data_IF_813182665354
#
_entry.id   IF_813182665354
#
_cell.length_a   1.000
_cell.length_b   1.000
_cell.length_c   1.000
_cell.angle_alpha   90.00
_cell.angle_beta   90.00
_cell.angle_gamma   90.00
#
_symmetry.space_group_name_H-M   'P 1'
#
loop_
_entity.id
_entity.type
_entity.pdbx_description
1 polymer ?
#
# COMPACT_ATOMS: atom_id res chain seq x y z
N UNK A 1 4.13 7.96 -35.88
CA UNK A 1 4.70 8.32 -34.31
C UNK A 1 4.22 7.22 -33.85
N UNK A 2 4.80 6.33 -33.76
CA UNK A 2 4.38 4.70 -33.52
C UNK A 2 4.83 4.67 -31.96
N UNK A 3 3.97 4.68 -30.54
CA UNK A 3 4.30 4.48 -29.26
C UNK A 3 5.18 2.91 -29.18
N UNK A 4 6.05 3.02 -29.12
CA UNK A 4 7.20 1.73 -29.17
C UNK A 4 6.22 1.21 -27.80
N UNK A 5 5.52 0.27 -28.29
CA UNK A 5 4.90 -0.41 -26.70
C UNK A 5 6.15 -1.26 -26.09
N UNK A 6 6.16 -0.38 -25.11
CA UNK A 6 7.25 -1.07 -23.64
C UNK A 6 6.56 -2.49 -23.47
N UNK A 7 7.61 -3.38 -24.00
CA UNK A 7 7.24 -4.59 -24.07
C UNK A 7 7.51 -5.01 -22.57
N UNK A 8 6.16 -5.22 -21.91
CA UNK A 8 6.37 -5.01 -20.04
C UNK A 8 6.18 -7.08 -20.38
N UNK A 9 5.68 -7.44 -20.85
CA UNK A 9 5.27 -8.64 -20.84
C UNK A 9 7.00 -9.63 -21.39
N UNK A 10 7.72 -9.49 -21.41
CA UNK A 10 9.30 -9.72 -21.34
C UNK A 10 9.85 -9.90 -20.41
N UNK A 11 9.92 -8.62 -19.73
CA UNK A 11 10.75 -8.02 -18.34
C UNK A 11 10.05 -8.45 -17.16
N UNK A 12 8.65 -8.95 -17.28
CA UNK A 12 7.81 -9.26 -15.77
C UNK A 12 7.77 -10.90 -16.10
N UNK A 13 9.04 -11.37 -16.87
CA UNK A 13 9.09 -12.96 -16.60
C UNK A 13 10.41 -13.25 -16.30
N UNK A 14 11.39 -12.31 -16.26
CA UNK A 14 12.37 -12.46 -15.44
C UNK A 14 12.29 -12.61 -13.81
N UNK A 15 12.90 -13.77 -13.47
CA UNK A 15 12.79 -14.76 -12.06
C UNK A 15 13.21 -13.23 -10.40
N UNK A 16 13.74 -12.30 -11.03
CA UNK A 16 14.88 -11.58 -10.61
C UNK A 16 13.48 -10.18 -10.03
N UNK A 17 12.74 -10.26 -10.95
CA UNK A 17 11.86 -9.00 -10.49
C UNK A 17 10.38 -9.66 -10.34
N UNK A 18 10.04 -10.83 -10.04
CA UNK A 18 9.56 -11.50 -9.10
C UNK A 18 9.61 -11.68 -8.06
N UNK A 19 10.87 -12.05 -7.83
CA UNK A 19 11.05 -12.17 -6.11
C UNK A 19 10.98 -10.61 -5.43
N UNK A 20 11.32 -9.92 -6.30
CA UNK A 20 11.67 -8.27 -6.02
C UNK A 20 9.94 -7.60 -5.22
N UNK A 21 8.83 -8.13 -6.72
CA UNK A 21 7.57 -8.19 -6.28
C UNK A 21 7.23 -8.88 -4.92
N UNK A 22 7.61 -10.18 -5.00
CA UNK A 22 7.03 -11.18 -3.98
C UNK A 22 7.22 -10.21 -2.61
N UNK A 23 8.78 -9.86 -2.33
CA UNK A 23 8.86 -9.36 -1.43
C UNK A 23 8.31 -8.06 -0.71
N UNK A 24 7.59 -7.53 -1.98
CA UNK A 24 6.49 -6.14 -2.19
C UNK A 24 5.57 -6.64 -1.30
N UNK A 25 4.16 -7.65 -1.74
CA UNK A 25 3.31 -8.13 -1.23
C UNK A 25 3.52 -9.17 0.31
N UNK A 26 4.69 -9.36 0.36
CA UNK A 26 4.35 -9.84 1.71
C UNK A 26 4.85 -8.71 2.63
N UNK A 27 4.92 -7.84 2.77
CA UNK A 27 4.48 -6.84 3.70
C UNK A 27 3.19 -5.95 3.11
N UNK A 28 2.89 -5.98 2.40
CA UNK A 28 1.64 -5.01 2.00
C UNK A 28 0.45 -5.97 2.44
N UNK A 29 0.02 -7.52 1.99
CA UNK A 29 -0.57 -8.43 2.54
C UNK A 29 -1.10 -8.00 3.61
N UNK A 30 -0.03 -8.33 4.71
CA UNK A 30 -0.41 -8.62 6.21
C UNK A 30 -0.89 -7.28 6.41
N UNK A 31 -0.46 -5.57 6.23
CA UNK A 31 -1.54 -4.47 6.02
C UNK A 31 -2.47 -4.48 5.63
N UNK A 32 -3.11 -4.88 4.45
CA UNK A 32 -4.28 -4.82 4.28
C UNK A 32 -5.01 -5.94 5.22
N UNK A 33 -4.25 -7.28 5.46
CA UNK A 33 -5.18 -7.92 6.49
C UNK A 33 -5.49 -6.97 7.84
N UNK A 34 -4.63 -6.61 8.26
CA UNK A 34 -4.17 -5.57 9.51
C UNK A 34 -5.38 -4.43 9.20
N UNK A 35 -5.19 -4.07 7.84
CA UNK A 35 -6.54 -2.75 7.48
C UNK A 35 -7.64 -3.04 7.87
N UNK A 36 -7.97 -4.47 7.40
CA UNK A 36 -9.87 -5.11 7.26
C UNK A 36 -9.97 -5.42 8.88
N UNK A 37 -9.05 -6.04 9.64
CA UNK A 37 -9.23 -6.61 10.61
C UNK A 37 -9.99 -4.86 11.57
N UNK A 38 -8.70 -4.12 11.28
CA UNK A 38 -9.05 -3.21 12.26
C UNK A 38 -9.64 -1.98 11.76
N UNK A 39 -10.20 -2.08 10.49
CA UNK A 39 -11.84 -1.00 9.67
C UNK A 39 -13.09 -1.83 10.32
N UNK A 40 -12.99 -3.41 10.25
CA UNK A 40 -14.43 -4.13 10.79
C UNK A 40 -14.06 -4.04 12.16
N UNK A 41 -13.07 -3.34 13.09
CA UNK A 41 -12.85 -3.80 14.71
C UNK A 41 -13.93 -2.78 14.73
N UNK A 42 -13.78 -1.21 14.67
CA UNK A 42 -15.06 -0.70 15.14
C UNK A 42 -16.29 -0.84 15.01
N UNK A 43 -17.03 -1.17 13.72
CA UNK A 43 -18.06 -1.54 14.21
C UNK A 43 -18.65 -2.61 15.17
N UNK A 44 -17.75 -4.15 15.23
CA UNK A 44 -18.10 -5.29 15.49
C UNK A 44 -17.47 -4.30 17.09
N UNK A 45 -16.46 -4.28 17.73
CA UNK A 45 -16.35 -3.59 18.96
C UNK A 45 -17.70 -2.42 19.58
N UNK A 46 -18.38 -1.85 18.69
CA UNK A 46 -19.30 -0.93 18.83
C UNK A 46 -20.54 -1.58 19.42
N UNK A 47 -20.47 -3.00 18.72
CA UNK A 47 -22.00 -3.76 19.02
C UNK A 47 -21.52 -4.44 20.09
N UNK A 48 -20.66 -4.93 20.39
CA UNK A 48 -20.21 -5.96 21.37
C UNK A 48 -19.77 -5.59 22.78
N UNK A 49 -19.40 -4.50 22.63
CA UNK A 49 -18.42 -3.58 23.70
C UNK A 49 -18.86 -2.40 24.11
N UNK A 50 -19.28 -2.00 25.06
CA UNK A 50 -19.58 -0.75 25.80
C UNK A 50 -18.51 0.18 26.20
N UNK A 51 -16.61 -0.22 25.97
CA UNK A 51 -15.84 0.31 25.92
C UNK A 51 -15.71 1.40 24.94
N UNK A 52 -15.97 1.42 23.97
CA UNK A 52 -15.80 2.52 22.99
C UNK A 52 -16.92 3.47 22.78
N UNK A 53 -17.94 3.02 23.86
CA UNK A 53 -18.65 4.41 24.16
C UNK A 53 -18.19 5.46 25.64
N UNK A 54 -17.24 4.24 26.04
CA UNK A 54 -16.86 5.31 27.24
C UNK A 54 -15.51 6.57 27.14
N UNK A 55 -15.72 7.84 27.60
CA UNK A 55 -15.63 8.84 27.55
C UNK A 55 -14.24 9.00 27.41
N UNK A 56 -13.03 8.53 26.87
CA UNK A 56 -11.53 8.79 26.76
C UNK A 56 -11.02 10.29 27.56
N UNK A 57 -11.70 11.31 26.30
CA UNK A 57 -11.46 12.78 27.08
C UNK A 57 -12.49 13.73 26.62
N UNK A 58 -13.05 13.96 28.31
CA UNK A 58 -14.49 14.99 28.39
C UNK A 58 -15.22 14.51 27.03
N UNK A 59 -15.88 14.81 26.44
CA UNK A 59 -16.79 14.45 25.53
C UNK A 59 -16.29 13.68 24.23
N UNK A 60 -15.03 13.52 23.83
CA UNK A 60 -14.49 12.61 23.02
C UNK A 60 -14.56 11.23 23.45
N UNK A 61 -15.34 10.40 22.98
CA UNK A 61 -15.11 8.70 23.17
C UNK A 61 -14.23 7.75 22.62
N UNK A 62 -14.09 6.86 23.22
CA UNK A 62 -12.26 6.06 22.69
C UNK A 62 -12.98 5.67 20.79
N UNK A 63 -13.98 5.52 20.64
CA UNK A 63 -14.41 5.82 19.27
C UNK A 63 -14.25 6.93 17.82
N UNK A 64 -13.71 8.03 18.87
CA UNK A 64 -13.38 9.02 18.28
C UNK A 64 -11.98 8.52 17.89
N UNK A 65 -11.30 8.47 19.10
CA UNK A 65 -10.05 8.01 19.08
C UNK A 65 -9.54 6.99 18.01
N UNK A 66 -9.76 5.82 17.91
CA UNK A 66 -10.55 4.89 16.80
C UNK A 66 -10.77 5.40 15.19
N UNK A 67 -11.50 6.20 15.27
CA UNK A 67 -11.90 6.94 13.66
C UNK A 67 -10.63 8.00 13.50
N UNK A 68 -10.05 8.61 14.37
CA UNK A 68 -9.10 9.38 13.94
C UNK A 68 -7.81 8.27 13.95
N UNK A 69 -7.58 7.21 14.23
CA UNK A 69 -6.60 6.59 14.04
C UNK A 69 -6.38 5.81 12.69
N UNK A 70 -8.10 5.38 12.01
CA UNK A 70 -8.23 4.97 10.68
C UNK A 70 -7.82 5.94 9.79
N UNK A 71 -7.51 7.57 9.95
CA UNK A 71 -7.01 8.11 9.01
C UNK A 71 -5.97 8.36 8.73
N UNK A 72 -4.87 7.91 9.77
CA UNK A 72 -3.72 8.24 10.04
C UNK A 72 -3.39 6.67 9.28
N UNK A 73 -3.76 5.90 9.32
CA UNK A 73 -3.57 4.48 9.02
C UNK A 73 -4.02 4.20 7.72
N UNK A 74 -5.26 5.02 7.01
CA UNK A 74 -5.12 5.25 5.44
C UNK A 74 -4.33 5.87 4.99
N UNK A 75 -3.47 7.06 5.24
CA UNK A 75 -2.67 8.19 4.84
C UNK A 75 -0.75 6.82 4.91
N UNK A 76 -0.77 6.08 6.09
CA UNK A 76 0.33 5.20 6.23
C UNK A 76 0.27 4.18 4.95
N UNK A 77 -1.06 3.62 4.87
CA UNK A 77 -1.27 3.13 3.50
C UNK A 77 -0.72 3.59 1.96
N UNK A 78 -1.24 4.68 1.85
CA UNK A 78 -1.17 5.54 0.27
C UNK A 78 0.45 5.91 0.56
N UNK A 79 0.93 6.26 1.38
CA UNK A 79 2.43 6.72 1.55
C UNK A 79 3.25 5.49 1.28
N UNK A 80 2.77 3.85 1.97
CA UNK A 80 3.67 3.57 1.80
C UNK A 80 3.07 2.68 -0.13
N UNK A 81 2.10 2.99 -0.65
CA UNK A 81 1.14 2.22 -1.83
C UNK A 81 2.20 3.25 -2.54
N UNK A 82 2.48 4.37 -3.15
CA UNK A 82 3.21 5.33 -3.44
C UNK A 82 4.78 5.48 -3.37
N UNK A 83 5.51 5.27 -2.09
CA UNK A 83 6.86 4.75 -2.28
C UNK A 83 7.14 3.53 -3.05
N UNK A 84 6.29 2.73 -3.17
CA UNK A 84 6.53 1.18 -3.67
C UNK A 84 6.38 1.40 -5.08
N UNK A 85 5.05 1.96 -5.75
CA UNK A 85 5.05 2.29 -7.18
C UNK A 85 6.44 3.27 -7.55
N UNK A 86 7.10 4.14 -7.05
CA UNK A 86 8.01 4.88 -7.26
C UNK A 86 8.99 3.79 -7.78
N UNK A 87 9.30 2.57 -6.64
CA UNK A 87 10.32 1.96 -7.38
C UNK A 87 10.24 0.64 -8.21
N UNK A 88 8.71 0.63 -8.85
CA UNK A 88 8.55 0.64 -10.08
C UNK A 88 9.30 1.33 -11.41
N UNK A 89 8.74 2.28 -11.48
CA UNK A 89 9.04 3.66 -11.98
C UNK A 89 10.49 3.71 -12.31
N UNK A 90 11.33 3.48 -11.21
CA UNK A 90 12.41 3.80 -10.98
C UNK A 90 13.12 2.74 -12.04
N UNK A 91 12.60 1.31 -11.81
CA UNK A 91 13.38 -0.02 -12.96
C UNK A 91 12.77 0.53 -13.81
N UNK A 92 11.14 1.10 -14.11
CA UNK A 92 10.95 1.55 -16.16
C UNK A 92 12.44 2.38 -16.64
N UNK A 93 12.67 3.17 -15.49
CA UNK A 93 13.71 4.42 -16.27
C UNK A 93 14.61 3.77 -16.14
N UNK A 94 15.43 2.93 -15.65
CA UNK A 94 17.28 1.87 -15.64
C UNK A 94 16.78 1.20 -17.19
N UNK A 95 15.22 0.79 -17.25
CA UNK A 95 15.49 0.04 -18.91
C UNK A 95 15.51 0.62 -19.60
N UNK A 96 14.44 1.73 -19.77
CA UNK A 96 14.51 2.57 -20.98
C UNK A 96 16.09 3.62 -20.96
N UNK A 97 17.06 3.92 -20.04
CA UNK A 97 17.88 4.29 -20.29
C UNK A 97 19.24 3.49 -21.04
N UNK A 98 19.50 1.70 -20.68
CA UNK A 98 19.89 1.09 -21.43
C UNK A 98 19.44 1.04 -22.94
N UNK A 99 18.53 0.70 -23.15
CA UNK A 99 17.81 0.90 -23.98
C UNK A 99 17.90 1.78 -25.13
N UNK A 100 17.84 2.97 -24.57
CA UNK A 100 18.76 4.72 -25.08
C UNK A 100 20.35 4.51 -25.66
N UNK A 101 20.76 4.09 -24.53
CA UNK A 101 22.77 4.03 -25.04
C UNK A 101 22.81 3.11 -26.33
N UNK A 102 21.83 1.73 -26.77
CA UNK A 102 22.57 1.20 -27.79
C UNK A 102 21.91 1.96 -28.97
N UNK A 103 21.18 2.64 -29.04
CA UNK A 103 21.32 3.51 -29.84
C UNK A 103 21.70 4.86 -30.94
N UNK A 104 22.64 5.06 -30.23
CA UNK A 104 24.06 5.80 -30.03
C UNK A 104 25.32 4.91 -30.64
#
# INVERSE_FOLDING_TARGET
MEQERVNYGQMAKSSRFHTLIQSKKRFIIPLTIFFFLFYFALPILTSYTTILNRPAVGAISWAWVFAFAQFIMTWVLCVLYARRAAKFDKLVAEINQEWSGERE
#
